data_IF_470660290977
#
_entry.id   IF_470660290977
#
_cell.length_a   1.000
_cell.length_b   1.000
_cell.length_c   1.000
_cell.angle_alpha   90.00
_cell.angle_beta   90.00
_cell.angle_gamma   90.00
#
_symmetry.space_group_name_H-M   'P 1'
#
loop_
_entity.id
_entity.type
_entity.pdbx_description
1 polymer ?
#
# COMPACT_ATOMS: atom_id res chain seq x y z
N UNK A 1 -14.98 8.02 11.74
CA UNK A 1 -14.17 8.29 10.72
C UNK A 1 -13.33 7.39 9.70
N UNK A 2 -13.68 6.70 8.81
CA UNK A 2 -13.48 5.88 7.70
C UNK A 2 -13.09 4.86 8.36
N UNK A 3 -13.33 4.48 9.49
CA UNK A 3 -13.11 3.07 10.17
C UNK A 3 -14.23 1.81 9.44
N UNK A 4 -15.53 2.29 9.31
CA UNK A 4 -16.49 1.12 9.43
C UNK A 4 -16.71 1.64 7.51
N UNK A 5 -17.18 0.43 6.56
CA UNK A 5 -17.00 0.22 5.29
C UNK A 5 -18.13 0.75 4.86
N UNK A 6 -19.46 1.22 5.33
CA UNK A 6 -20.62 2.42 5.28
C UNK A 6 -20.07 3.76 5.32
N UNK A 7 -18.91 4.40 6.32
CA UNK A 7 -18.50 5.69 5.41
C UNK A 7 -17.97 5.69 4.24
N UNK A 8 -16.67 4.67 4.11
CA UNK A 8 -16.09 4.75 2.69
C UNK A 8 -17.31 4.64 2.03
N UNK A 9 -17.98 3.79 1.36
CA UNK A 9 -19.30 3.56 0.63
C UNK A 9 -20.00 4.73 0.57
N UNK A 10 -20.39 5.61 1.41
CA UNK A 10 -20.77 7.07 1.35
C UNK A 10 -20.05 7.98 0.77
N UNK A 11 -18.27 7.89 1.08
CA UNK A 11 -17.46 8.60 0.14
C UNK A 11 -17.46 8.53 -1.30
N UNK A 12 -16.94 7.20 -1.78
CA UNK A 12 -17.48 6.59 -2.91
C UNK A 12 -18.75 7.10 -3.79
N UNK A 13 -19.98 7.12 -2.91
CA UNK A 13 -20.73 8.06 -3.49
C UNK A 13 -20.88 9.09 -3.82
N UNK A 14 -20.15 9.55 -3.09
CA UNK A 14 -20.09 11.33 -3.12
C UNK A 14 -18.95 11.56 -4.19
N UNK A 15 -18.99 10.57 -4.94
CA UNK A 15 -17.86 10.60 -6.35
C UNK A 15 -16.35 11.03 -5.82
N UNK A 16 -16.21 10.23 -4.59
CA UNK A 16 -14.56 10.78 -4.07
C UNK A 16 -13.85 9.43 -4.42
N UNK A 17 -12.25 9.41 -5.24
CA UNK A 17 -11.66 8.41 -5.77
C UNK A 17 -11.26 7.86 -4.28
N UNK A 18 -11.44 6.23 -4.98
CA UNK A 18 -11.12 5.16 -3.62
C UNK A 18 -9.70 5.73 -3.20
N UNK A 19 -8.11 5.95 -4.19
CA UNK A 19 -7.23 6.13 -3.91
C UNK A 19 -7.13 7.54 -2.67
N UNK A 20 -8.26 8.65 -2.74
CA UNK A 20 -8.49 9.38 -1.96
C UNK A 20 -9.02 9.37 -0.81
N UNK A 21 -9.52 8.26 -0.38
CA UNK A 21 -10.37 7.58 0.50
C UNK A 21 -9.57 6.80 1.35
N UNK A 22 -8.54 6.33 0.83
CA UNK A 22 -7.23 5.06 1.60
C UNK A 22 -6.30 6.09 1.75
N UNK A 23 -5.49 7.03 1.25
CA UNK A 23 -5.00 8.28 2.28
C UNK A 23 -5.53 8.42 3.47
N UNK A 24 -6.92 9.20 3.27
CA UNK A 24 -7.72 9.40 4.48
C UNK A 24 -7.69 8.29 5.51
N UNK A 25 -7.80 6.89 5.40
CA UNK A 25 -7.65 5.61 5.96
C UNK A 25 -6.91 5.59 6.74
N UNK A 26 -5.58 5.39 6.20
CA UNK A 26 -4.34 5.45 6.49
C UNK A 26 -3.87 6.38 7.32
N UNK A 27 -4.30 7.91 7.51
CA UNK A 27 -3.82 9.07 8.04
C UNK A 27 -4.66 9.34 9.02
N UNK A 28 -6.02 9.32 9.56
CA UNK A 28 -6.74 9.13 10.30
C UNK A 28 -6.62 7.75 11.16
N UNK A 29 -6.07 6.71 11.12
CA UNK A 29 -6.10 5.22 11.41
C UNK A 29 -5.37 5.40 12.22
N UNK A 30 -4.04 5.90 11.78
CA UNK A 30 -2.69 5.92 12.84
C UNK A 30 -1.87 4.93 12.02
N UNK A 31 -2.42 3.92 10.96
CA UNK A 31 -1.43 2.95 10.50
C UNK A 31 -0.13 3.58 10.03
N UNK A 32 1.30 2.32 10.30
CA UNK A 32 2.47 3.19 9.99
C UNK A 32 2.60 2.05 8.98
N UNK A 33 3.17 2.85 7.63
CA UNK A 33 3.91 2.42 6.62
C UNK A 33 5.08 1.79 7.05
N UNK A 34 5.37 0.27 7.02
CA UNK A 34 6.76 -0.17 7.03
C UNK A 34 7.39 -0.06 5.55
N UNK A 35 8.11 0.37 5.33
CA UNK A 35 9.00 0.31 3.77
C UNK A 35 9.59 -1.12 3.46
N UNK A 36 9.84 -1.87 4.28
CA UNK A 36 10.46 -3.24 3.98
C UNK A 36 8.90 -4.31 4.71
N UNK A 37 8.67 -5.66 4.20
CA UNK A 37 8.46 -6.30 4.80
C UNK A 37 8.95 -7.04 6.10
N UNK A 38 8.73 -7.11 7.15
CA UNK A 38 9.79 -7.87 7.95
C UNK A 38 10.13 -9.09 7.46
N UNK A 39 9.44 -9.84 6.72
CA UNK A 39 10.21 -11.12 6.55
C UNK A 39 11.69 -11.29 5.50
N UNK A 40 12.16 -9.78 5.30
CA UNK A 40 13.10 -9.97 4.11
C UNK A 40 14.15 -8.99 4.92
N UNK A 41 15.57 -9.30 5.07
CA UNK A 41 16.48 -8.77 5.35
C UNK A 41 16.73 -8.17 3.97
N UNK A 42 17.05 -6.69 4.38
CA UNK A 42 17.89 -5.55 3.34
C UNK A 42 19.12 -6.29 2.38
N UNK A 43 19.57 -7.22 2.83
CA UNK A 43 20.85 -7.82 2.25
C UNK A 43 20.10 -9.00 1.34
N UNK A 44 18.97 -9.53 1.58
CA UNK A 44 18.45 -10.36 0.73
C UNK A 44 17.79 -10.14 -1.05
N UNK A 45 17.30 -8.75 -0.93
CA UNK A 45 16.99 -8.24 -2.07
C UNK A 45 18.11 -7.15 -2.76
N UNK A 46 18.39 -7.98 -3.74
CA UNK A 46 19.50 -7.19 -5.13
C UNK A 46 18.69 -6.63 -5.75
N UNK A 47 18.40 -5.02 -5.31
CA UNK A 47 17.67 -4.47 -6.25
C UNK A 47 17.93 -4.63 -7.62
N UNK A 48 17.54 -5.07 -8.64
CA UNK A 48 17.58 -4.95 -10.17
C UNK A 48 16.52 -3.94 -10.56
N UNK A 49 17.38 -2.87 -10.74
CA UNK A 49 17.04 -1.20 -10.92
C UNK A 49 16.45 -1.67 -12.69
N UNK A 50 15.18 -2.13 -12.92
CA UNK A 50 14.07 -1.78 -13.68
C UNK A 50 13.32 -1.16 -13.95
N UNK A 51 13.52 0.58 -14.50
CA UNK A 51 12.83 1.82 -15.10
C UNK A 51 11.22 0.69 -15.57
N UNK A 52 10.24 1.09 -15.61
CA UNK A 52 9.55 0.47 -15.54
C UNK A 52 8.05 0.01 -15.12
N UNK A 53 7.06 0.15 -15.18
CA UNK A 53 5.59 -0.88 -14.26
C UNK A 53 5.48 -2.38 -14.86
N UNK A 54 5.17 -3.17 -14.16
CA UNK A 54 4.59 -4.47 -13.62
C UNK A 54 5.49 -4.66 -13.08
N UNK A 55 4.99 -5.37 -11.99
CA UNK A 55 5.37 -6.61 -11.07
C UNK A 55 6.30 -7.13 -11.13
N UNK A 56 6.66 -6.81 -9.40
CA UNK A 56 7.99 -6.84 -8.88
C UNK A 56 8.01 -8.36 -8.78
N UNK A 57 8.96 -8.65 -9.93
CA UNK A 57 9.35 -10.42 -9.77
C UNK A 57 10.62 -10.43 -8.71
N UNK A 58 10.31 -10.46 -7.63
CA UNK A 58 11.78 -10.88 -6.87
C UNK A 58 11.71 -12.66 -7.19
N UNK A 59 12.94 -12.84 -7.66
CA UNK A 59 13.49 -14.17 -7.72
C UNK A 59 14.33 -14.31 -6.67
N UNK A 60 13.62 -15.79 -6.03
CA UNK A 60 14.43 -16.32 -4.50
C UNK A 60 15.84 -17.08 -5.05
N UNK A 61 16.94 -16.82 -4.64
CA UNK A 61 18.06 -17.98 -4.93
C UNK A 61 17.58 -19.08 -4.02
N UNK A 62 17.22 -20.06 -4.02
CA UNK A 62 17.48 -21.40 -2.96
C UNK A 62 18.99 -21.89 -2.92
#
# INVERSE_FOLDING_TARGET
MLETSEERVKLLKAGISGMNIEKLYIIYNNFKIIGSPLLFNHADIEACEGKGNSINKVKIKL
#
